data_IF_167873144415
#
_entry.id   IF_167873144415
#
_cell.length_a   1.000
_cell.length_b   1.000
_cell.length_c   1.000
_cell.angle_alpha   90.00
_cell.angle_beta   90.00
_cell.angle_gamma   90.00
#
_symmetry.space_group_name_H-M   'P 1'
#
loop_
_entity.id
_entity.type
_entity.pdbx_description
1 polymer ?
#
# COMPACT_ATOMS: atom_id res chain seq x y z
N UNK A 1 7.06 -24.67 -63.65
CA UNK A 1 6.00 -25.57 -63.52
C UNK A 1 5.08 -24.96 -62.51
N UNK A 2 4.22 -24.13 -62.99
CA UNK A 2 2.81 -24.21 -63.36
C UNK A 2 2.07 -24.99 -61.64
N UNK A 3 0.76 -24.25 -61.80
CA UNK A 3 0.25 -22.70 -61.95
C UNK A 3 -1.25 -23.07 -61.30
N UNK A 4 -1.82 -21.75 -61.00
CA UNK A 4 -3.12 -21.27 -60.82
C UNK A 4 -3.93 -22.72 -61.17
N UNK A 5 -5.18 -22.38 -60.54
CA UNK A 5 -6.75 -22.65 -60.66
C UNK A 5 -7.91 -21.30 -60.53
N UNK A 6 -7.55 -20.50 -61.32
CA UNK A 6 -9.07 -19.94 -61.59
C UNK A 6 -9.70 -20.62 -62.57
N UNK A 7 -11.11 -20.82 -62.53
CA UNK A 7 -12.01 -19.82 -62.68
C UNK A 7 -13.27 -20.34 -63.45
N UNK A 8 -14.47 -19.65 -63.28
CA UNK A 8 -15.93 -19.42 -64.28
C UNK A 8 -16.96 -19.36 -64.31
N UNK A 9 -18.30 -18.65 -64.66
CA UNK A 9 -17.99 -17.40 -65.75
C UNK A 9 -19.42 -17.04 -65.97
N UNK A 10 -20.14 -16.03 -66.04
CA UNK A 10 -21.17 -15.86 -67.20
C UNK A 10 -22.41 -14.82 -66.16
N UNK A 11 -23.27 -14.14 -66.51
CA UNK A 11 -23.62 -12.79 -67.45
C UNK A 11 -24.00 -11.92 -66.85
N UNK A 12 -24.57 -10.75 -67.56
CA UNK A 12 -24.22 -10.21 -68.76
C UNK A 12 -25.55 -9.12 -69.09
N UNK A 13 -25.25 -8.23 -69.65
CA UNK A 13 -26.11 -6.97 -70.07
C UNK A 13 -26.65 -5.83 -69.44
N UNK A 14 -26.73 -4.71 -69.26
CA UNK A 14 -26.83 -3.90 -70.23
C UNK A 14 -27.27 -2.37 -69.79
N UNK A 15 -27.02 -0.89 -70.90
CA UNK A 15 -25.87 -0.07 -70.66
C UNK A 15 -26.39 1.60 -70.11
N UNK A 16 -26.18 2.49 -69.68
CA UNK A 16 -25.62 3.45 -69.65
C UNK A 16 -26.97 4.92 -69.55
N UNK A 17 -26.92 5.56 -68.36
CA UNK A 17 -26.87 7.11 -68.58
C UNK A 17 -25.87 7.86 -67.63
N UNK A 18 -25.64 8.92 -67.75
CA UNK A 18 -24.94 10.24 -67.08
C UNK A 18 -25.59 11.62 -67.53
N UNK A 19 -25.38 12.39 -66.70
CA UNK A 19 -24.41 12.98 -66.34
C UNK A 19 -24.37 13.90 -64.73
N UNK A 20 -23.36 14.76 -64.74
CA UNK A 20 -23.37 16.20 -63.75
C UNK A 20 -23.77 15.54 -62.30
N UNK A 21 -22.58 15.50 -61.60
CA UNK A 21 -21.40 16.81 -60.58
C UNK A 21 -22.83 17.57 -59.78
N UNK A 22 -22.91 17.22 -58.37
CA UNK A 22 -22.33 18.34 -57.52
C UNK A 22 -21.89 17.98 -55.94
N UNK A 23 -20.86 18.31 -56.11
CA UNK A 23 -19.60 18.20 -55.02
C UNK A 23 -19.93 18.66 -53.66
N UNK A 24 -20.59 18.24 -52.48
CA UNK A 24 -20.01 18.94 -51.20
C UNK A 24 -19.35 17.80 -50.54
N UNK A 25 -17.65 18.12 -50.17
CA UNK A 25 -17.14 17.28 -49.40
C UNK A 25 -16.83 17.76 -48.05
N UNK A 26 -18.19 17.00 -47.26
CA UNK A 26 -17.81 16.96 -45.73
C UNK A 26 -16.44 16.46 -45.38
N UNK A 27 -15.52 17.54 -45.14
CA UNK A 27 -14.50 17.38 -44.37
C UNK A 27 -14.53 16.92 -43.06
N UNK A 28 -15.33 15.41 -42.69
CA UNK A 28 -14.99 15.25 -41.36
C UNK A 28 -13.89 15.61 -40.38
N UNK A 29 -13.48 16.72 -39.72
CA UNK A 29 -12.64 17.01 -39.33
C UNK A 29 -13.04 15.94 -37.90
N UNK A 30 -11.42 14.86 -38.24
CA UNK A 30 -11.47 14.24 -36.73
C UNK A 30 -10.54 14.84 -35.38
N UNK A 31 -11.27 15.91 -34.66
CA UNK A 31 -10.89 16.30 -33.68
C UNK A 31 -9.95 15.02 -33.09
N UNK A 32 -8.27 14.67 -33.28
CA UNK A 32 -7.71 14.27 -32.10
C UNK A 32 -7.93 15.41 -30.97
N UNK A 33 -8.46 14.78 -30.45
CA UNK A 33 -8.69 14.87 -28.80
C UNK A 33 -7.28 14.30 -27.92
N UNK A 34 -6.00 14.79 -28.04
CA UNK A 34 -4.90 14.51 -27.23
C UNK A 34 -5.26 14.34 -26.04
N UNK A 35 -5.92 13.12 -25.91
CA UNK A 35 -6.35 12.65 -24.34
C UNK A 35 -4.49 13.34 -23.62
N UNK A 36 -4.00 14.37 -22.92
CA UNK A 36 -3.13 14.72 -22.05
C UNK A 36 -3.09 13.28 -20.94
N UNK A 37 -2.50 12.62 -21.08
CA UNK A 37 -1.68 11.93 -20.03
C UNK A 37 -1.72 12.83 -18.96
N UNK A 38 -1.82 12.84 -17.68
CA UNK A 38 -1.71 13.18 -16.58
C UNK A 38 -0.73 13.24 -16.43
N UNK A 39 0.72 14.13 -16.84
CA UNK A 39 1.98 13.72 -16.02
C UNK A 39 1.80 13.20 -14.55
N UNK A 40 3.05 12.69 -14.60
CA UNK A 40 3.39 12.26 -12.75
C UNK A 40 4.18 13.18 -12.64
N UNK A 41 3.18 14.25 -11.45
CA UNK A 41 3.89 15.39 -10.72
C UNK A 41 5.02 14.81 -10.08
N UNK A 42 5.86 14.34 -10.52
CA UNK A 42 7.28 13.54 -9.25
C UNK A 42 7.26 14.55 -8.28
N UNK A 43 6.97 13.71 -7.64
CA UNK A 43 7.44 14.69 -6.21
C UNK A 43 9.01 15.22 -5.60
N UNK A 44 8.79 16.67 -6.37
CA UNK A 44 10.23 17.18 -6.00
C UNK A 44 10.17 17.38 -4.39
N UNK A 45 10.83 17.51 -3.77
CA UNK A 45 11.32 17.52 -2.46
C UNK A 45 11.51 19.30 -2.18
N UNK A 46 10.34 19.63 -1.46
CA UNK A 46 10.57 20.88 -0.88
C UNK A 46 11.87 21.28 -0.57
N UNK A 47 12.41 22.49 -0.74
CA UNK A 47 13.55 22.80 -0.56
C UNK A 47 14.02 22.53 0.06
N UNK A 48 15.21 21.58 0.81
CA UNK A 48 15.75 20.97 1.72
C UNK A 48 16.24 22.29 3.08
N UNK A 49 15.62 22.28 4.47
CA UNK A 49 16.16 23.19 5.46
C UNK A 49 17.85 22.95 5.30
N UNK A 50 18.51 23.72 5.28
CA UNK A 50 19.98 24.05 5.48
C UNK A 50 20.30 22.59 6.85
N UNK A 51 20.66 21.79 7.20
CA UNK A 51 20.95 21.06 8.12
C UNK A 51 22.32 21.17 8.61
N UNK A 52 22.68 21.83 10.02
CA UNK A 52 23.62 21.97 10.44
C UNK A 52 24.80 21.10 9.91
N UNK A 53 25.62 22.28 9.35
CA UNK A 53 26.78 21.29 8.72
C UNK A 53 27.61 19.99 9.73
N UNK A 54 27.71 18.88 9.16
CA UNK A 54 28.11 17.94 10.11
C UNK A 54 27.39 17.33 11.33
N UNK A 55 25.97 17.81 11.51
CA UNK A 55 25.41 17.58 12.86
C UNK A 55 25.89 16.22 13.63
N UNK A 56 25.91 16.23 14.52
CA UNK A 56 26.08 15.43 15.81
C UNK A 56 25.29 13.91 16.27
N UNK A 57 24.21 14.09 15.09
CA UNK A 57 22.80 12.86 14.97
C UNK A 57 22.61 12.87 13.62
N UNK A 58 22.20 11.60 13.36
CA UNK A 58 21.02 10.92 12.60
C UNK A 58 19.82 10.81 12.93
N UNK A 59 18.76 10.72 12.76
CA UNK A 59 17.68 9.99 12.47
C UNK A 59 17.45 9.05 11.56
N UNK A 60 17.10 8.25 11.39
CA UNK A 60 16.35 6.48 10.50
C UNK A 60 15.01 7.04 11.09
N UNK A 61 14.13 7.36 9.58
CA UNK A 61 12.65 7.10 10.14
C UNK A 61 12.69 5.39 8.62
N UNK A 62 11.72 4.78 9.66
CA UNK A 62 10.35 3.32 8.94
C UNK A 62 9.59 3.40 8.83
N UNK A 63 8.61 2.99 8.16
CA UNK A 63 7.50 1.99 8.34
C UNK A 63 7.10 0.80 8.35
N UNK A 64 6.87 -0.03 9.77
CA UNK A 64 6.73 -1.41 9.98
C UNK A 64 5.90 -2.12 8.79
N UNK A 65 4.85 -1.37 8.51
CA UNK A 65 3.91 -2.17 7.53
C UNK A 65 4.20 -2.25 6.13
N UNK A 66 5.25 -2.28 5.28
CA UNK A 66 5.51 -1.86 3.88
C UNK A 66 4.78 -1.00 3.05
N UNK A 67 3.56 -1.32 3.28
CA UNK A 67 2.14 -0.96 2.89
C UNK A 67 1.37 -1.36 3.38
N UNK A 68 0.38 -0.08 4.05
CA UNK A 68 -1.19 -0.30 4.44
C UNK A 68 -1.90 0.47 3.43
N UNK A 69 -3.65 -0.86 3.84
CA UNK A 69 -4.53 -1.04 2.98
C UNK A 69 -5.30 -0.20 3.48
N UNK A 70 -6.56 0.44 3.25
CA UNK A 70 -7.45 0.81 3.75
C UNK A 70 -9.12 0.59 2.78
N UNK A 71 -9.77 1.16 3.38
CA UNK A 71 -11.09 1.06 2.43
C UNK A 71 -11.11 2.58 1.82
N UNK A 72 -12.03 2.82 0.77
CA UNK A 72 -11.82 4.34 -0.41
C UNK A 72 -13.55 4.68 0.69
N UNK A 73 -14.29 3.41 0.63
CA UNK A 73 -15.65 4.69 1.84
C UNK A 73 -15.98 3.17 2.95
N UNK A 74 -16.51 3.64 3.95
CA UNK A 74 -17.14 2.88 5.32
C UNK A 74 -18.05 2.40 5.48
N UNK A 75 -19.15 2.69 4.71
CA UNK A 75 -20.21 2.65 5.12
C UNK A 75 -21.44 1.76 4.85
N UNK A 76 -20.77 0.33 4.43
CA UNK A 76 -21.29 -0.80 4.47
C UNK A 76 -20.28 -2.21 4.91
N UNK A 77 -19.05 -1.99 4.80
CA UNK A 77 -18.00 -2.70 5.49
C UNK A 77 -16.70 -2.54 5.60
N UNK A 78 -15.46 -2.97 6.51
CA UNK A 78 -14.54 -2.49 6.85
C UNK A 78 -13.47 -3.49 6.84
N UNK A 79 -12.82 -3.56 6.07
CA UNK A 79 -11.39 -4.34 6.17
C UNK A 79 -10.48 -3.86 6.73
N UNK A 80 -9.90 -2.92 6.73
CA UNK A 80 -8.91 -1.60 7.59
C UNK A 80 -9.13 -0.15 7.31
N UNK A 81 -8.91 0.65 8.60
CA UNK A 81 -9.09 1.61 8.97
C UNK A 81 -8.20 2.52 7.79
N UNK A 82 -8.26 4.23 7.76
CA UNK A 82 -6.75 4.76 7.81
C UNK A 82 -6.12 4.50 8.79
N UNK A 83 -4.91 4.32 8.78
CA UNK A 83 -3.85 3.80 9.01
C UNK A 83 -2.64 3.52 9.10
N UNK A 84 -1.55 4.43 9.87
CA UNK A 84 -0.17 4.29 9.16
C UNK A 84 0.81 4.05 10.72
N UNK A 85 1.91 3.41 10.69
CA UNK A 85 2.48 3.39 11.60
C UNK A 85 4.27 4.23 11.29
N UNK A 86 4.80 5.07 12.03
CA UNK A 86 5.84 5.67 11.63
C UNK A 86 6.88 5.47 12.40
N UNK A 87 8.23 4.76 12.78
CA UNK A 87 9.39 4.60 13.63
C UNK A 87 10.30 5.66 12.62
N UNK A 88 11.00 6.32 13.96
CA UNK A 88 12.59 6.93 13.75
C UNK A 88 13.25 6.40 15.11
N UNK A 89 14.61 5.94 14.43
CA UNK A 89 15.92 5.70 15.51
C UNK A 89 17.06 6.67 15.65
N UNK A 90 17.17 7.60 16.30
CA UNK A 90 17.99 8.56 16.48
C UNK A 90 19.62 7.99 16.75
N UNK A 91 20.23 8.42 16.30
CA UNK A 91 21.74 7.93 16.55
C UNK A 91 23.18 9.39 16.53
N UNK A 92 23.42 9.27 17.82
CA UNK A 92 24.54 10.07 17.90
C UNK A 92 25.84 9.66 17.52
N UNK A 93 26.41 10.44 16.23
CA UNK A 93 27.74 10.26 15.90
C UNK A 93 29.19 10.57 16.69
N UNK A 94 29.89 9.55 16.18
CA UNK A 94 31.32 9.76 17.33
C UNK A 94 31.84 8.64 16.39
N UNK A 95 32.87 8.48 17.10
CA UNK A 95 34.28 7.55 16.68
C UNK A 95 33.36 6.57 17.43
N UNK A 96 32.44 5.83 18.43
CA UNK A 96 32.00 4.99 18.44
C UNK A 96 30.32 5.53 18.30
N UNK A 97 29.42 5.23 17.24
CA UNK A 97 28.48 6.08 17.57
C UNK A 97 27.36 5.11 17.77
N UNK A 98 26.43 6.04 18.83
CA UNK A 98 25.49 5.43 19.60
C UNK A 98 23.96 5.80 20.08
N UNK A 99 23.15 4.78 19.29
CA UNK A 99 21.71 4.92 19.66
C UNK A 99 21.07 6.05 20.92
N UNK A 100 20.55 7.06 20.72
CA UNK A 100 20.11 7.76 22.03
C UNK A 100 18.64 7.37 22.37
N UNK A 101 18.22 7.49 23.42
CA UNK A 101 16.99 6.54 24.25
C UNK A 101 16.37 7.71 24.61
N UNK A 102 16.89 9.15 24.86
CA UNK A 102 16.31 10.31 25.97
C UNK A 102 17.44 11.28 25.62
N UNK A 103 16.63 12.85 26.01
CA UNK A 103 17.03 14.46 26.13
C UNK A 103 16.81 14.55 24.71
N UNK A 104 15.97 13.99 23.72
CA UNK A 104 15.36 14.19 22.53
C UNK A 104 14.32 14.60 22.67
N UNK A 105 13.48 15.62 21.76
CA UNK A 105 12.23 15.09 20.90
C UNK A 105 12.19 14.83 19.46
N UNK A 106 11.33 13.88 19.22
CA UNK A 106 11.55 13.32 17.94
C UNK A 106 9.52 13.95 17.09
N UNK A 107 10.16 14.39 16.21
CA UNK A 107 8.39 15.25 15.68
C UNK A 107 8.12 14.39 14.39
N UNK A 108 7.42 14.55 13.72
CA UNK A 108 6.90 14.00 12.76
C UNK A 108 5.82 14.76 11.84
N UNK A 109 5.99 15.08 10.54
CA UNK A 109 4.80 16.10 9.86
C UNK A 109 4.80 15.21 8.58
N UNK A 110 3.44 15.00 7.75
CA UNK A 110 3.12 14.88 6.24
C UNK A 110 2.67 16.26 5.93
N UNK A 111 3.55 16.51 5.38
CA UNK A 111 3.55 17.82 4.19
C UNK A 111 2.63 18.08 2.79
N UNK A 112 2.19 16.61 2.50
CA UNK A 112 1.07 16.30 1.66
C UNK A 112 0.00 16.40 2.28
N UNK A 113 -0.27 15.95 3.57
CA UNK A 113 -1.50 16.10 3.63
C UNK A 113 -1.62 16.38 5.41
N UNK A 114 -2.27 17.35 5.38
CA UNK A 114 -2.94 18.17 6.26
C UNK A 114 -4.53 18.07 6.75
N UNK A 115 -4.91 17.33 6.30
CA UNK A 115 -6.21 16.67 6.51
C UNK A 115 -6.48 15.54 5.94
N UNK A 116 -7.65 14.54 6.54
CA UNK A 116 -8.17 13.12 6.01
C UNK A 116 -9.36 13.18 5.77
N UNK A 117 -10.25 13.83 6.67
CA UNK A 117 -11.48 13.61 7.26
C UNK A 117 -12.53 14.07 6.11
N UNK A 118 -11.71 15.18 5.18
CA UNK A 118 -12.03 15.32 3.92
C UNK A 118 -11.98 14.68 2.70
N UNK A 119 -11.39 13.30 3.10
CA UNK A 119 -10.78 12.22 2.26
C UNK A 119 -11.22 10.69 2.18
N UNK A 120 -12.13 10.81 3.13
CA UNK A 120 -12.97 9.34 3.55
C UNK A 120 -14.07 9.94 4.56
N UNK A 121 -15.35 9.03 4.36
CA UNK A 121 -15.88 8.94 5.44
C UNK A 121 -15.57 8.01 6.67
N UNK A 122 -14.44 8.04 6.98
CA UNK A 122 -14.17 6.78 8.18
C UNK A 122 -14.80 7.80 9.04
N UNK A 123 -14.39 8.81 9.56
CA UNK A 123 -14.97 9.29 11.01
C UNK A 123 -16.19 9.46 10.95
N UNK A 124 -17.26 9.29 10.18
CA UNK A 124 -18.71 9.09 10.38
C UNK A 124 -18.87 7.44 10.89
N UNK A 125 -18.05 6.79 10.89
CA UNK A 125 -18.43 5.02 11.02
C UNK A 125 -17.68 4.67 12.06
N UNK A 126 -16.79 5.46 12.34
CA UNK A 126 -15.83 4.60 13.02
C UNK A 126 -16.61 4.71 14.62
N UNK A 127 -17.95 5.33 14.91
CA UNK A 127 -18.16 4.95 16.29
C UNK A 127 -19.26 3.17 16.05
N UNK A 128 -19.52 3.18 14.89
CA UNK A 128 -20.54 1.77 14.77
C UNK A 128 -19.43 0.47 14.15
N UNK A 129 -18.47 0.82 13.69
CA UNK A 129 -17.11 -0.08 13.49
C UNK A 129 -16.40 -0.34 14.37
N UNK A 130 -15.99 0.55 15.19
CA UNK A 130 -14.38 0.60 16.09
C UNK A 130 -15.25 0.71 18.04
N UNK A 131 -16.28 1.67 17.71
CA UNK A 131 -17.25 2.09 19.60
C UNK A 131 -16.39 3.41 19.71
N UNK A 132 -15.58 4.15 18.96
CA UNK A 132 -15.13 5.07 18.69
C UNK A 132 -15.73 6.53 18.53
N UNK A 133 -16.17 7.20 19.17
CA UNK A 133 -15.96 8.89 18.61
C UNK A 133 -15.16 9.63 18.55
N UNK A 134 -13.97 9.81 17.35
CA UNK A 134 -12.76 10.12 16.90
C UNK A 134 -12.76 11.71 16.47
N UNK A 135 -11.75 12.18 17.18
CA UNK A 135 -11.58 13.90 16.93
C UNK A 135 -11.80 13.83 15.40
N UNK A 136 -11.65 15.06 14.46
CA UNK A 136 -11.01 14.76 12.89
C UNK A 136 -9.88 14.98 12.96
N UNK A 137 -9.32 14.39 11.66
CA UNK A 137 -7.80 13.88 11.53
C UNK A 137 -7.19 13.34 12.79
N UNK A 138 -7.69 12.71 13.90
CA UNK A 138 -7.06 11.91 14.53
C UNK A 138 -7.22 10.67 14.48
N UNK A 139 -6.29 9.50 14.48
CA UNK A 139 -6.97 8.09 14.13
C UNK A 139 -6.92 7.01 15.70
N UNK A 140 -6.96 5.83 15.32
CA UNK A 140 -7.47 5.26 16.54
C UNK A 140 -6.20 5.24 17.57
N UNK A 141 -5.45 5.12 17.66
CA UNK A 141 -4.31 5.43 18.58
C UNK A 141 -4.36 6.33 19.39
N UNK A 142 -4.69 7.91 18.75
CA UNK A 142 -4.72 8.73 19.01
C UNK A 142 -3.61 9.96 18.65
N UNK A 143 -3.12 9.77 17.34
CA UNK A 143 -1.93 10.15 16.56
C UNK A 143 -2.82 10.96 15.43
N UNK A 144 -2.38 11.96 14.92
CA UNK A 144 -2.96 12.91 13.72
C UNK A 144 -1.61 12.45 12.41
N UNK A 145 -1.98 13.77 11.27
CA UNK A 145 -1.00 13.67 10.75
C UNK A 145 -0.02 14.26 10.68
N UNK A 146 0.42 15.21 12.07
CA UNK A 146 1.60 15.71 12.75
C UNK A 146 1.62 15.44 14.14
N UNK A 147 2.65 15.05 14.75
CA UNK A 147 2.61 15.31 16.18
C UNK A 147 3.92 15.19 16.62
N UNK A 148 4.24 14.87 17.95
CA UNK A 148 5.72 14.43 18.42
C UNK A 148 5.50 12.71 18.92
N UNK A 149 6.19 11.97 18.85
CA UNK A 149 6.67 9.76 18.74
C UNK A 149 7.01 9.78 19.87
N UNK A 150 6.19 9.08 20.38
CA UNK A 150 6.43 8.29 21.60
C UNK A 150 7.98 7.34 21.61
N UNK A 151 8.43 7.22 22.58
CA UNK A 151 9.23 6.28 22.87
C UNK A 151 9.07 4.82 23.16
N UNK A 152 9.55 3.61 22.27
CA UNK A 152 8.82 2.50 22.08
C UNK A 152 9.73 1.83 23.46
N UNK A 153 10.87 2.13 23.99
CA UNK A 153 11.27 1.34 25.22
C UNK A 153 12.54 0.35 24.21
N UNK A 154 12.19 0.15 22.80
CA UNK A 154 12.91 -0.40 22.04
C UNK A 154 13.76 0.42 20.81
N UNK A 155 14.75 0.78 21.83
CA UNK A 155 15.81 1.80 21.05
C UNK A 155 14.79 2.87 20.10
N UNK A 156 13.46 3.23 19.88
CA UNK A 156 13.20 4.35 18.94
C UNK A 156 12.10 4.70 19.63
N UNK A 157 11.57 5.58 18.36
CA UNK A 157 10.24 6.52 18.89
C UNK A 157 9.49 6.05 17.70
N UNK A 158 8.16 5.97 18.01
CA UNK A 158 7.33 5.54 17.12
C UNK A 158 5.97 6.19 17.32
N UNK A 159 5.09 6.95 16.42
CA UNK A 159 3.81 7.67 16.01
C UNK A 159 3.66 5.98 15.22
N UNK A 160 1.88 5.30 16.16
CA UNK A 160 1.42 4.46 15.54
C UNK A 160 -0.37 4.76 15.13
N UNK A 161 -1.15 4.43 14.02
CA UNK A 161 -2.35 4.84 13.93
C UNK A 161 -2.83 6.18 13.55
N UNK A 162 -1.28 6.36 12.61
CA UNK A 162 -1.46 7.57 11.53
C UNK A 162 -2.96 7.54 10.67
N UNK A 163 -3.57 8.74 10.76
CA UNK A 163 -5.33 8.02 9.70
C UNK A 163 -4.61 9.09 8.20
N UNK A 164 -3.40 8.49 7.76
CA UNK A 164 -3.06 9.21 6.61
C UNK A 164 -3.91 8.26 5.18
N UNK A 165 -4.20 9.32 4.15
CA UNK A 165 -5.14 8.49 3.14
C UNK A 165 -4.68 8.65 1.95
N UNK A 166 -4.64 8.00 0.90
CA UNK A 166 -4.12 8.29 -0.66
C UNK A 166 -4.35 9.05 -1.42
N UNK A 167 -4.51 10.37 -0.51
CA UNK A 167 -4.51 11.76 -1.56
C UNK A 167 -4.32 12.98 -0.70
N UNK A 168 -3.47 13.26 -1.51
CA UNK A 168 -2.69 14.40 -1.01
C UNK A 168 -3.86 15.83 -0.48
N UNK A 169 -3.64 17.29 -0.12
CA UNK A 169 -4.49 17.98 -0.09
C UNK A 169 -4.76 18.57 -1.30
N UNK A 170 -4.32 18.54 -2.23
CA UNK A 170 -4.33 19.25 -3.46
C UNK A 170 -5.42 18.18 -4.41
N UNK A 171 -5.91 17.14 -3.82
CA UNK A 171 -6.55 16.12 -4.55
C UNK A 171 -5.89 15.21 -5.46
N UNK A 172 -4.70 15.47 -5.29
CA UNK A 172 -3.85 14.26 -6.11
C UNK A 172 -3.64 13.06 -5.42
N UNK A 173 -3.82 11.93 -6.37
CA UNK A 173 -3.37 10.63 -5.70
C UNK A 173 -2.11 10.62 -5.22
N UNK A 174 -1.84 10.23 -3.85
CA UNK A 174 -0.38 9.88 -3.42
C UNK A 174 -0.55 8.51 -2.33
N UNK A 175 0.00 7.70 -3.01
CA UNK A 175 0.02 6.46 -2.43
C UNK A 175 1.23 6.44 -1.62
N UNK A 176 2.54 7.04 -1.58
CA UNK A 176 3.58 6.91 -1.63
C UNK A 176 3.83 8.62 -0.08
N UNK A 177 3.30 9.00 0.51
CA UNK A 177 3.25 10.26 1.05
C UNK A 177 4.87 10.63 2.21
N UNK A 178 5.52 11.18 1.93
CA UNK A 178 6.86 11.31 2.69
C UNK A 178 6.58 11.93 3.78
N UNK A 179 6.75 11.66 5.13
CA UNK A 179 6.77 12.21 6.02
C UNK A 179 8.49 12.94 6.43
N UNK A 180 8.21 14.04 6.80
CA UNK A 180 9.45 14.75 7.67
C UNK A 180 9.27 14.38 8.95
N UNK A 181 10.61 13.70 9.60
CA UNK A 181 10.59 13.46 10.86
C UNK A 181 12.02 14.36 11.35
N UNK A 182 11.98 15.04 12.57
CA UNK A 182 12.37 15.73 12.95
C UNK A 182 12.80 15.94 14.33
N UNK A 183 14.39 15.95 14.59
CA UNK A 183 15.11 15.59 15.57
C UNK A 183 15.28 17.15 16.66
N UNK A 184 14.79 17.23 17.73
CA UNK A 184 14.96 18.30 18.32
C UNK A 184 16.26 18.07 20.04
N UNK A 185 16.68 18.36 19.80
CA UNK A 185 17.81 18.69 21.11
C UNK A 185 17.85 20.28 21.45
N UNK A 186 17.49 20.54 23.18
CA UNK A 186 17.25 21.54 23.59
C UNK A 186 16.76 22.81 22.66
N UNK A 187 15.53 22.57 22.44
CA UNK A 187 15.06 22.98 21.73
C UNK A 187 15.62 23.27 20.12
N UNK A 188 16.50 23.05 19.91
CA UNK A 188 17.02 23.20 18.28
C UNK A 188 16.95 21.70 17.72
N UNK A 189 16.74 21.99 16.35
CA UNK A 189 17.24 21.14 15.28
C UNK A 189 18.30 20.73 15.28
N UNK A 190 18.03 19.46 15.25
CA UNK A 190 19.63 18.74 15.40
C UNK A 190 19.86 17.33 14.38
N UNK A 191 19.00 16.82 13.53
CA UNK A 191 18.34 16.17 13.20
C UNK A 191 17.77 16.16 12.22
N UNK A 192 17.25 15.66 10.86
CA UNK A 192 16.13 15.48 9.96
C UNK A 192 16.09 14.58 8.53
N UNK A 193 15.33 13.91 9.00
CA UNK A 193 15.03 12.54 7.87
C UNK A 193 13.90 12.81 7.32
N UNK A 194 13.58 11.98 5.96
CA UNK A 194 12.52 11.89 5.32
C UNK A 194 12.21 10.28 5.06
N UNK A 195 11.08 10.01 5.45
CA UNK A 195 10.08 8.44 5.52
C UNK A 195 9.00 7.95 4.79
N UNK A 196 8.96 7.19 3.86
CA UNK A 196 7.82 6.77 3.48
C UNK A 196 6.52 6.46 4.67
N UNK A 197 5.25 6.71 4.30
CA UNK A 197 4.24 6.30 5.49
C UNK A 197 3.45 5.99 4.37
N UNK A 198 3.12 4.91 3.85
CA UNK A 198 2.36 4.20 2.35
C UNK A 198 1.22 3.69 2.90
N UNK A 199 0.28 4.45 2.35
CA UNK A 199 -0.83 4.29 2.06
C UNK A 199 -1.94 4.03 0.78
N UNK A 200 -2.81 3.23 0.57
CA UNK A 200 -3.86 2.85 -0.44
C UNK A 200 -4.85 2.14 -0.62
N UNK A 201 -6.31 2.32 -1.16
CA UNK A 201 -7.42 1.63 -1.01
C UNK A 201 -7.47 0.98 -2.38
N UNK A 202 -6.30 0.71 -2.91
CA UNK A 202 -6.48 0.12 -4.41
C UNK A 202 -6.78 -1.44 -3.85
N UNK A 203 -7.92 -1.87 -3.78
CA UNK A 203 -8.20 -2.90 -3.69
C UNK A 203 -9.20 -3.78 -4.71
N UNK A 204 -9.07 -3.94 -5.45
CA UNK A 204 -10.16 -4.10 -6.76
C UNK A 204 -11.12 -5.17 -6.65
N UNK A 205 -11.74 -5.66 -5.55
CA UNK A 205 -13.00 -6.07 -5.52
C UNK A 205 -13.87 -5.70 -6.67
N UNK A 206 -14.09 -4.75 -7.30
CA UNK A 206 -14.87 -4.03 -8.36
C UNK A 206 -14.02 -5.19 -9.67
N UNK A 207 -13.39 -6.08 -10.25
CA UNK A 207 -12.88 -7.08 -10.89
C UNK A 207 -14.28 -8.29 -10.87
N UNK A 208 -14.53 -8.88 -9.72
CA UNK A 208 -15.29 -9.85 -9.88
C UNK A 208 -16.62 -9.24 -8.97
N UNK A 209 -16.19 -8.32 -7.74
CA UNK A 209 -18.00 -7.72 -7.13
C UNK A 209 -18.48 -6.39 -7.44
N UNK A 210 -20.12 -6.42 -8.35
CA UNK A 210 -20.55 -5.60 -8.49
C UNK A 210 -19.63 -5.05 -9.77
N UNK A 211 -19.20 -5.75 -10.64
CA UNK A 211 -18.55 -5.52 -11.78
C UNK A 211 -18.31 -4.10 -12.13
N UNK A 212 -17.35 -3.37 -12.28
CA UNK A 212 -17.53 -2.17 -12.63
C UNK A 212 -17.76 -0.83 -12.07
N UNK A 213 -18.30 -1.28 -10.81
CA UNK A 213 -18.97 -0.90 -9.88
C UNK A 213 -18.54 -0.13 -8.89
N UNK A 214 -17.99 1.51 -8.42
CA UNK A 214 -17.41 1.77 -7.13
C UNK A 214 -18.03 1.58 -6.05
N UNK A 215 -17.16 1.15 -4.72
CA UNK A 215 -17.17 1.40 -3.32
C UNK A 215 -18.94 0.77 -2.35
N UNK A 216 -19.42 1.30 -2.36
CA UNK A 216 -20.70 0.74 -1.51
C UNK A 216 -21.06 -0.17 -2.43
N UNK A 217 -21.94 -0.16 -3.81
CA UNK A 217 -22.46 -1.37 -4.56
C UNK A 217 -21.44 -2.68 -4.96
N UNK A 218 -19.96 -2.48 -5.10
CA UNK A 218 -19.55 -3.50 -4.59
C UNK A 218 -19.54 -4.46 -3.23
N UNK A 219 -19.29 -3.63 -2.30
CA UNK A 219 -19.84 -4.06 -0.49
C UNK A 219 -20.77 -4.44 -0.51
N UNK A 220 -22.25 -3.68 -1.34
CA UNK A 220 -23.13 -4.77 -1.33
C UNK A 220 -23.04 -5.86 -1.69
N UNK A 221 -22.88 -6.07 -2.62
CA UNK A 221 -22.33 -7.44 -3.38
C UNK A 221 -21.78 -8.77 -2.70
N UNK A 222 -20.51 -8.09 -1.94
CA UNK A 222 -19.46 -8.69 -0.64
C UNK A 222 -20.64 -9.27 0.45
N UNK A 223 -21.01 -8.54 1.08
CA UNK A 223 -22.04 -9.22 1.66
C UNK A 223 -23.39 -9.97 1.25
N UNK A 224 -23.86 -9.94 0.16
CA UNK A 224 -25.51 -10.47 -0.68
C UNK A 224 -24.33 -11.85 -0.22
N UNK A 225 -23.18 -11.68 -1.35
CA UNK A 225 -22.95 -13.15 -1.34
C UNK A 225 -22.57 -14.16 -0.26
N UNK A 226 -22.14 -13.32 0.66
CA UNK A 226 -21.41 -13.77 2.18
C UNK A 226 -22.28 -14.09 3.13
N UNK A 227 -23.56 -13.50 3.25
CA UNK A 227 -25.18 -13.89 3.35
C UNK A 227 -25.58 -14.64 3.26
N UNK A 228 -25.88 -14.74 2.19
CA UNK A 228 -26.23 -16.55 1.13
C UNK A 228 -25.34 -17.74 1.41
N UNK A 229 -24.12 -17.59 1.64
CA UNK A 229 -22.96 -18.61 1.52
C UNK A 229 -22.72 -19.13 3.19
N UNK A 230 -22.70 -18.13 3.84
CA UNK A 230 -22.52 -18.50 5.42
C UNK A 230 -24.35 -18.49 6.10
N UNK A 231 -25.04 -17.98 5.63
CA UNK A 231 -26.32 -17.43 6.58
C UNK A 231 -26.19 -16.77 7.59
N UNK A 232 -25.94 -15.41 6.87
CA UNK A 232 -26.16 -14.48 8.03
C UNK A 232 -26.97 -13.59 7.10
N UNK A 233 -26.89 -12.14 8.10
CA UNK A 233 -28.30 -11.15 7.78
C UNK A 233 -27.31 -10.30 7.71
N UNK A 234 -26.00 -9.86 7.80
CA UNK A 234 -24.99 -8.50 8.05
C UNK A 234 -25.65 -7.42 6.86
N UNK A 235 -26.16 -7.55 5.30
CA UNK A 235 -26.40 -6.64 4.72
C UNK A 235 -27.32 -5.67 5.25
N UNK A 236 -27.56 -4.88 5.53
CA UNK A 236 -28.41 -3.60 6.10
C UNK A 236 -28.81 -3.43 7.76
N UNK A 237 -27.90 -4.09 8.09
CA UNK A 237 -27.72 -3.96 9.66
C UNK A 237 -26.58 -2.71 9.98
N UNK A 238 -26.32 -2.06 9.44
CA UNK A 238 -25.32 -0.88 9.45
C UNK A 238 -23.97 -1.47 8.72
N UNK A 239 -22.19 -0.95 8.94
CA UNK A 239 -21.10 -1.40 8.09
C UNK A 239 -20.59 -2.43 9.10
N UNK A 240 -20.31 -3.00 8.30
CA UNK A 240 -19.72 -4.12 9.11
C UNK A 240 -18.39 -4.49 9.34
N UNK A 241 -17.37 -4.35 10.41
CA UNK A 241 -15.98 -4.68 10.38
C UNK A 241 -15.71 -6.00 9.88
N UNK A 242 -15.39 -6.42 9.20
CA UNK A 242 -14.58 -7.86 9.00
C UNK A 242 -13.82 -8.51 10.24
N UNK A 243 -13.16 -7.95 10.72
CA UNK A 243 -12.42 -8.13 12.14
C UNK A 243 -13.16 -8.33 13.03
N UNK A 244 -14.28 -8.04 13.50
CA UNK A 244 -15.50 -7.81 14.30
C UNK A 244 -15.72 -9.36 14.55
N UNK A 245 -15.82 -10.65 13.44
CA UNK A 245 -15.99 -11.93 13.37
C UNK A 245 -14.90 -12.75 13.04
N UNK A 246 -14.22 -12.06 11.83
CA UNK A 246 -12.98 -12.96 11.82
C UNK A 246 -11.96 -12.59 12.53
N UNK A 247 -11.01 -13.22 13.11
CA UNK A 247 -9.33 -12.93 13.67
C UNK A 247 -8.89 -12.24 12.92
N UNK A 248 -8.06 -10.84 12.76
CA UNK A 248 -6.85 -10.44 12.38
C UNK A 248 -6.14 -9.60 13.05
N UNK A 249 -4.93 -10.19 13.39
CA UNK A 249 -3.99 -9.26 14.19
C UNK A 249 -3.46 -8.21 13.61
N UNK A 250 -3.65 -7.84 12.14
CA UNK A 250 -3.74 -6.29 11.95
C UNK A 250 -4.53 -5.34 12.68
N UNK A 251 -5.57 -5.83 12.86
CA UNK A 251 -6.57 -4.88 13.54
C UNK A 251 -6.25 -5.16 15.35
N UNK A 252 -5.54 -6.19 15.54
CA UNK A 252 -5.66 -6.96 17.18
C UNK A 252 -6.83 -7.08 17.90
N UNK A 253 -7.77 -8.24 16.68
CA UNK A 253 -8.99 -8.50 16.90
C UNK A 253 -8.90 -9.80 17.04
N UNK A 254 -9.39 -10.40 18.20
CA UNK A 254 -9.65 -11.80 18.27
C UNK A 254 -10.36 -12.51 17.45
N UNK A 255 -11.05 -12.10 17.10
CA UNK A 255 -12.38 -12.43 16.40
C UNK A 255 -13.56 -13.58 16.91
N UNK A 256 -14.32 -14.56 16.66
CA UNK A 256 -14.93 -14.92 17.18
C UNK A 256 -14.79 -16.81 17.03
N UNK A 257 -14.54 -17.47 18.31
CA UNK A 257 -13.77 -18.90 17.94
C UNK A 257 -15.35 -19.72 17.05
N UNK A 258 -14.19 -20.36 16.24
CA UNK A 258 -15.01 -21.07 15.23
C UNK A 258 -14.97 -20.78 13.82
N UNK A 259 -14.97 -19.17 13.91
CA UNK A 259 -14.89 -18.04 12.34
C UNK A 259 -13.30 -18.25 12.14
N UNK A 260 -13.24 -18.66 10.59
CA UNK A 260 -12.02 -18.57 10.21
C UNK A 260 -10.76 -17.36 10.23
N UNK A 261 -10.21 -17.18 10.91
CA UNK A 261 -9.22 -15.78 10.36
C UNK A 261 -9.72 -14.90 9.11
N UNK A 262 -9.20 -14.10 9.17
CA UNK A 262 -9.57 -12.87 7.75
C UNK A 262 -8.74 -13.18 6.77
N UNK A 263 -7.58 -13.80 6.80
CA UNK A 263 -6.39 -14.36 6.06
C UNK A 263 -7.12 -15.50 5.47
N UNK A 264 -7.31 -16.53 5.92
CA UNK A 264 -8.19 -17.56 5.80
C UNK A 264 -9.28 -17.52 4.88
N UNK A 265 -10.17 -16.73 5.98
CA UNK A 265 -11.37 -17.03 4.69
C UNK A 265 -11.62 -15.88 3.52
N UNK A 266 -10.61 -15.18 3.23
CA UNK A 266 -10.37 -14.36 2.28
C UNK A 266 -10.15 -15.07 1.21
N UNK A 267 -8.59 -15.58 1.41
CA UNK A 267 -7.47 -16.10 0.88
C UNK A 267 -8.43 -17.86 -0.08
N UNK A 268 -9.02 -18.41 0.87
CA UNK A 268 -9.70 -19.46 0.49
C UNK A 268 -10.64 -19.80 -0.12
N UNK A 269 -11.37 -18.47 0.30
CA UNK A 269 -12.82 -18.09 -0.94
C UNK A 269 -12.24 -17.40 -2.10
N UNK A 270 -11.03 -17.18 -2.47
CA UNK A 270 -10.67 -16.45 -3.87
C UNK A 270 -9.68 -17.39 -4.27
N UNK A 271 -9.07 -18.81 -3.77
CA UNK A 271 -7.91 -19.08 -4.40
C UNK A 271 -8.27 -19.78 -5.68
N UNK A 272 -9.15 -20.57 -5.51
CA UNK A 272 -10.16 -21.26 -6.98
C UNK A 272 -10.67 -20.51 -7.90
N UNK A 273 -10.65 -19.10 -7.94
CA UNK A 273 -11.32 -18.25 -8.56
C UNK A 273 -11.14 -16.56 -9.26
N UNK A 274 -9.29 -16.93 -9.42
CA UNK A 274 -8.75 -15.60 -9.60
C UNK A 274 -8.90 -15.84 -11.34
N UNK A 275 -9.38 -16.89 -12.32
CA UNK A 275 -9.04 -16.87 -13.46
C UNK A 275 -9.51 -15.28 -14.19
N UNK A 276 -10.46 -14.65 -13.60
CA UNK A 276 -10.62 -13.00 -14.02
C UNK A 276 -9.13 -11.98 -13.93
N UNK A 277 -9.01 -12.47 -13.05
CA UNK A 277 -7.73 -11.68 -12.59
C UNK A 277 -6.45 -12.01 -14.02
N UNK A 278 -6.23 -12.58 -14.14
CA UNK A 278 -5.31 -13.25 -15.14
C UNK A 278 -6.23 -12.98 -16.76
N UNK A 279 -7.28 -13.34 -16.93
CA UNK A 279 -7.75 -12.49 -18.06
C UNK A 279 -7.65 -11.29 -18.08
N UNK A 280 -7.39 -10.38 -17.14
CA UNK A 280 -7.20 -8.89 -17.70
C UNK A 280 -5.52 -8.42 -17.48
N UNK A 281 -4.92 -9.46 -18.08
CA UNK A 281 -3.49 -9.45 -17.80
C UNK A 281 -2.79 -9.39 -16.69
N UNK A 282 -3.27 -9.73 -15.86
CA UNK A 282 -2.10 -9.49 -14.25
C UNK A 282 -1.89 -10.58 -13.94
N UNK A 283 0.12 -10.45 -14.18
CA UNK A 283 0.56 -11.52 -13.91
C UNK A 283 0.97 -12.36 -12.16
N UNK A 284 0.55 -11.04 -11.30
CA UNK A 284 0.86 -11.47 -9.63
C UNK A 284 -0.59 -11.17 -9.76
N UNK A 285 -1.60 -12.44 -9.33
CA UNK A 285 -2.89 -12.50 -9.26
C UNK A 285 -2.89 -11.98 -7.55
N UNK A 286 -2.19 -11.82 -6.58
CA UNK A 286 -2.11 -10.80 -5.31
C UNK A 286 -2.89 -9.46 -5.63
N UNK A 287 -1.72 -9.12 -6.43
CA UNK A 287 -2.23 -7.70 -6.47
C UNK A 287 -3.74 -7.25 -7.33
N UNK A 288 -4.82 -8.26 -7.01
CA UNK A 288 -6.02 -8.02 -7.30
C UNK A 288 -6.58 -7.14 -6.06
N UNK A 289 -6.48 -7.81 -4.89
CA UNK A 289 -6.89 -7.75 -3.66
C UNK A 289 -5.82 -6.47 -2.68
N UNK A 290 -4.64 -6.75 -3.49
CA UNK A 290 -3.42 -5.78 -2.37
C UNK A 290 -2.84 -4.91 -3.35
N UNK A 291 -2.45 -3.65 -3.08
CA UNK A 291 -2.52 -2.27 -3.81
C UNK A 291 -1.41 -2.99 -4.86
N UNK A 292 -1.57 -2.57 -6.46
CA UNK A 292 -0.45 -3.81 -7.27
C UNK A 292 -1.10 -3.65 -9.13
N UNK A 293 -1.83 -2.84 -8.90
CA UNK A 293 -2.09 -2.13 -10.68
C UNK A 293 -0.95 -1.24 -11.23
N UNK A 294 -1.09 -0.15 -9.83
CA UNK A 294 -1.33 1.17 -9.71
C UNK A 294 0.27 1.81 -8.81
N UNK A 295 -0.20 1.22 -7.47
CA UNK A 295 0.62 1.13 -6.63
C UNK A 295 1.62 0.51 -6.02
N UNK A 296 1.64 -0.82 -6.45
CA UNK A 296 2.86 -1.75 -6.34
C UNK A 296 3.05 -2.04 -4.60
N UNK A 297 2.44 -2.24 -4.24
CA UNK A 297 2.73 -2.83 -2.88
C UNK A 297 4.04 -3.26 -2.17
N UNK A 298 4.73 -4.51 -3.06
CA UNK A 298 5.68 -4.58 -3.53
C UNK A 298 6.48 -3.88 -4.06
N UNK A 299 7.52 -3.22 -4.11
CA UNK A 299 8.58 -2.64 -4.93
C UNK A 299 10.02 -2.29 -4.19
N UNK A 300 10.61 -3.32 -3.73
CA UNK A 300 12.01 -3.78 -3.36
C UNK A 300 12.80 -4.27 -4.22
N UNK A 301 13.77 -4.19 -3.73
CA UNK A 301 14.94 -4.85 -4.71
C UNK A 301 14.91 -6.24 -5.13
N UNK A 302 13.48 -7.11 -4.63
CA UNK A 302 13.39 -8.60 -5.03
C UNK A 302 12.31 -8.30 -5.93
N UNK A 303 11.95 -7.23 -6.13
CA UNK A 303 10.78 -6.99 -7.27
C UNK A 303 11.67 -7.18 -8.32
N UNK A 304 12.35 -5.69 -8.30
CA UNK A 304 13.50 -5.22 -9.29
C UNK A 304 13.98 -6.41 -9.83
N UNK A 305 14.26 -7.88 -9.28
CA UNK A 305 15.09 -8.86 -9.78
C UNK A 305 13.89 -10.05 -10.31
N UNK A 306 12.49 -9.53 -10.54
CA UNK A 306 11.60 -10.35 -10.82
C UNK A 306 11.37 -11.39 -9.57
N UNK A 307 11.46 -11.25 -8.25
CA UNK A 307 11.20 -12.11 -6.98
C UNK A 307 10.13 -11.30 -6.43
N UNK A 308 9.14 -12.19 -6.90
CA UNK A 308 7.40 -11.71 -6.33
C UNK A 308 6.94 -12.47 -5.18
N UNK A 309 5.27 -11.84 -4.93
CA UNK A 309 4.96 -12.65 -3.04
C UNK A 309 5.10 -13.79 -3.17
N UNK A 310 4.72 -14.64 -4.36
CA UNK A 310 4.38 -15.90 -4.37
C UNK A 310 6.20 -16.34 -3.53
N UNK A 311 7.04 -15.79 -4.27
CA UNK A 311 8.04 -16.38 -4.33
C UNK A 311 8.80 -16.97 -2.88
N UNK A 312 7.84 -16.07 -1.83
CA UNK A 312 8.31 -15.57 -0.53
C UNK A 312 6.61 -16.42 0.56
N UNK A 313 5.53 -16.09 0.23
CA UNK A 313 4.55 -16.50 0.61
C UNK A 313 3.39 -17.17 0.26
N UNK A 314 4.26 -17.88 -0.92
CA UNK A 314 3.44 -19.18 -1.96
C UNK A 314 2.02 -17.92 -2.37
N UNK A 315 1.02 -19.57 -2.55
CA UNK A 315 0.30 -19.10 -3.33
C UNK A 315 -0.92 -18.58 -2.94
N UNK A 316 -2.04 -18.38 -3.19
CA UNK A 316 -3.54 -18.02 -2.46
C UNK A 316 -3.99 -19.41 -2.01
N UNK A 317 -3.50 -20.40 -1.90
CA UNK A 317 -3.94 -21.48 -0.96
C UNK A 317 -3.23 -21.69 0.08
N UNK A 318 -1.89 -21.37 -0.16
CA UNK A 318 -1.10 -21.36 0.91
C UNK A 318 -1.09 -20.21 2.23
N UNK A 319 -1.49 -18.87 1.41
CA UNK A 319 -1.14 -17.95 2.20
C UNK A 319 -2.99 -18.11 3.06
N UNK A 320 -4.01 -19.15 2.64
CA UNK A 320 -5.38 -19.01 3.31
C UNK A 320 -5.08 -20.56 4.37
N UNK A 321 -3.69 -21.19 4.21
CA UNK A 321 -3.63 -21.74 5.56
C UNK A 321 -4.10 -21.78 7.12
N UNK A 322 -5.23 -22.59 7.35
CA UNK A 322 -5.64 -22.73 9.07
C UNK A 322 -4.62 -22.33 9.98
N UNK A 323 -3.27 -23.14 9.72
CA UNK A 323 -2.31 -23.01 10.58
C UNK A 323 -1.22 -21.87 10.40
N UNK A 324 -1.51 -21.12 9.57
CA UNK A 324 -0.73 -19.83 9.64
C UNK A 324 -1.30 -18.48 9.74
N UNK A 325 -0.63 -17.97 11.01
CA UNK A 325 -1.27 -16.87 11.80
C UNK A 325 -0.60 -15.65 10.69
N UNK A 326 -1.51 -14.59 9.65
CA UNK A 326 -0.75 -13.11 9.45
C UNK A 326 -0.03 -12.37 10.18
N UNK A 327 0.84 -11.53 9.72
CA UNK A 327 1.57 -10.33 10.29
C UNK A 327 2.73 -11.43 11.96
N UNK A 328 2.35 -12.44 11.52
CA UNK A 328 3.51 -13.90 12.44
C UNK A 328 4.04 -14.44 11.83
N UNK A 329 3.15 -15.42 11.46
CA UNK A 329 3.80 -16.15 10.35
C UNK A 329 4.54 -16.10 8.90
N UNK A 330 5.19 -14.88 9.16
CA UNK A 330 5.72 -14.36 7.51
C UNK A 330 7.25 -14.79 7.74
N UNK A 331 7.45 -14.52 6.06
CA UNK A 331 8.70 -15.14 5.23
C UNK A 331 10.25 -14.27 6.09
N UNK A 332 11.12 -15.11 6.51
CA UNK A 332 12.66 -14.63 7.07
C UNK A 332 13.31 -14.27 5.61
N UNK A 333 14.47 -12.88 5.45
CA UNK A 333 15.72 -12.98 4.55
C UNK A 333 16.62 -13.81 5.34
N UNK A 334 16.30 -14.86 6.29
CA UNK A 334 17.53 -15.83 6.42
C UNK A 334 16.98 -17.46 5.55
N UNK A 335 16.12 -17.41 5.48
CA UNK A 335 15.64 -18.65 4.25
C UNK A 335 15.99 -18.95 3.29
N UNK A 336 16.18 -17.48 2.19
CA UNK A 336 17.34 -17.26 1.18
C UNK A 336 18.92 -17.43 0.86
N UNK A 337 18.85 -16.32 2.04
CA UNK A 337 19.91 -15.45 1.91
C UNK A 337 21.54 -16.38 2.99
N UNK A 338 20.79 -16.91 4.02
CA UNK A 338 21.65 -17.12 4.93
C UNK A 338 22.63 -18.85 4.11
N UNK A 339 22.08 -19.24 3.38
CA UNK A 339 22.93 -20.29 2.41
C UNK A 339 24.05 -19.39 1.72
N UNK A 340 23.74 -18.06 1.22
CA UNK A 340 25.11 -17.21 0.38
C UNK A 340 25.93 -16.70 1.18
N UNK A 341 25.03 -16.01 2.36
CA UNK A 341 25.88 -15.21 3.31
C UNK A 341 26.12 -15.45 5.11
N UNK A 342 26.60 -17.02 5.06
CA UNK A 342 25.77 -17.82 6.45
C UNK A 342 26.75 -16.66 7.68
N UNK A 343 27.55 -15.72 7.60
CA UNK A 343 28.48 -14.82 8.41
C UNK A 343 27.31 -13.90 8.33
N UNK A 344 26.26 -13.38 7.85
CA UNK A 344 25.91 -11.57 8.21
C UNK A 344 24.50 -12.64 9.85
N UNK A 345 24.37 -11.12 9.97
CA UNK A 345 23.20 -10.85 10.92
C UNK A 345 21.68 -11.27 10.37
N UNK A 346 21.01 -11.66 10.31
CA UNK A 346 19.74 -12.13 10.05
C UNK A 346 18.66 -11.92 11.21
N UNK A 347 17.18 -12.16 10.77
CA UNK A 347 16.12 -11.77 12.17
C UNK A 347 16.38 -12.38 12.95
N UNK A 348 16.46 -11.81 14.40
CA UNK A 348 16.55 -12.63 15.60
C UNK A 348 15.40 -13.10 15.81
N UNK A 349 16.14 -14.46 16.75
CA UNK A 349 14.87 -15.84 16.76
C UNK A 349 13.63 -15.46 17.23
N UNK A 350 12.20 -15.64 16.56
CA UNK A 350 11.07 -15.12 17.18
C UNK A 350 10.58 -13.88 16.41
N UNK A 351 11.64 -13.28 16.22
CA UNK A 351 10.94 -11.64 15.68
C UNK A 351 11.21 -12.11 14.12
N UNK A 352 10.24 -10.86 13.89
CA UNK A 352 10.01 -10.56 11.97
C UNK A 352 11.26 -9.38 11.69
N UNK A 353 11.28 -9.40 10.65
CA UNK A 353 12.49 -8.38 10.30
C UNK A 353 11.96 -7.19 10.60
N UNK A 354 11.05 -6.52 10.23
CA UNK A 354 10.48 -5.40 11.15
C UNK A 354 10.47 -5.09 12.66
N UNK A 355 10.82 -6.10 13.01
CA UNK A 355 10.79 -6.13 14.66
C UNK A 355 12.39 -6.60 14.92
N UNK A 356 13.32 -6.72 14.35
CA UNK A 356 14.78 -7.35 14.37
C UNK A 356 15.14 -6.22 14.37
N UNK A 357 16.72 -6.49 15.29
CA UNK A 357 18.05 -5.70 14.87
C UNK A 357 19.26 -6.40 14.98
N UNK A 358 20.13 -5.51 14.24
CA UNK A 358 21.56 -5.86 14.22
C UNK A 358 22.53 -4.72 14.17
N UNK A 359 23.69 -4.86 14.07
CA UNK A 359 24.46 -3.70 13.86
C UNK A 359 24.90 -3.07 15.12
N UNK A 360 25.35 -3.50 16.21
CA UNK A 360 24.45 -2.64 17.96
C UNK A 360 23.76 -2.07 18.01
N UNK A 361 22.08 -3.09 17.37
CA UNK A 361 21.37 -2.57 18.00
C UNK A 361 20.41 -1.23 17.01
N UNK A 362 20.57 -1.49 15.60
CA UNK A 362 19.92 -0.77 14.82
C UNK A 362 19.01 -1.88 14.13
N UNK A 363 17.23 -0.88 14.33
CA UNK A 363 16.67 -1.89 14.01
C UNK A 363 16.92 -2.51 12.36
N UNK A 364 16.45 -3.30 11.81
CA UNK A 364 16.64 -3.87 10.33
C UNK A 364 16.22 -2.77 9.64
N UNK A 365 14.71 -2.88 9.52
CA UNK A 365 14.14 -1.56 8.53
C UNK A 365 14.51 -0.33 8.63
N UNK A 366 15.38 0.23 9.56
CA UNK A 366 15.88 1.49 9.79
C UNK A 366 16.88 1.67 8.89
N UNK A 367 17.75 0.83 8.31
CA UNK A 367 18.77 0.91 7.34
C UNK A 367 17.94 0.25 5.83
N UNK A 368 17.99 -0.91 5.88
CA UNK A 368 17.03 -1.58 5.24
C UNK A 368 16.03 -1.41 4.33
N UNK A 369 15.13 -0.25 4.54
CA UNK A 369 13.88 0.02 4.32
C UNK A 369 12.86 -0.89 5.09
N UNK A 370 11.63 -0.33 4.44
CA UNK A 370 10.45 -1.12 5.11
C UNK A 370 10.36 -2.63 4.78
N UNK A 371 9.58 -3.51 5.00
CA UNK A 371 8.82 -4.73 4.35
C UNK A 371 8.25 -4.21 3.02
N UNK A 372 8.71 -5.08 2.00
CA UNK A 372 7.86 -5.02 0.63
C UNK A 372 8.62 -3.72 -0.19
N UNK A 373 9.25 -2.94 0.77
CA UNK A 373 10.44 -1.78 0.27
C UNK A 373 12.16 -1.91 0.28
N UNK A 374 12.23 -3.04 0.57
CA UNK A 374 14.12 -2.93 0.54
C UNK A 374 14.61 -2.57 -0.01
N UNK A 375 15.46 -1.78 0.23
CA UNK A 375 16.65 -1.05 -0.84
C UNK A 375 17.41 -1.51 -1.62
N UNK A 376 17.81 -1.45 -2.92
CA UNK A 376 17.22 -0.28 -3.52
C UNK A 376 16.00 0.02 -3.95
N UNK A 377 15.11 0.35 -3.37
CA UNK A 377 13.73 0.28 -4.05
C UNK A 377 13.82 1.15 -5.34
N UNK A 378 12.35 0.25 -6.34
CA UNK A 378 12.20 0.89 -7.19
C UNK A 378 11.34 2.10 -7.61
N UNK A 379 10.91 2.63 -6.19
CA UNK A 379 10.03 3.79 -6.05
C UNK A 379 11.12 5.16 -5.62
N UNK A 380 11.67 5.72 -6.34
CA UNK A 380 12.85 7.26 -5.61
C UNK A 380 11.88 7.57 -4.41
N UNK A 381 10.73 7.61 -3.88
CA UNK A 381 10.70 8.21 -2.26
C UNK A 381 10.77 7.34 -1.39
N UNK A 382 11.31 5.67 -1.37
CA UNK A 382 11.64 5.26 0.03
C UNK A 382 13.08 5.61 -0.38
N UNK A 383 13.91 5.37 -1.35
CA UNK A 383 15.07 5.92 -1.60
C UNK A 383 15.90 7.17 -0.95
N UNK A 384 15.05 7.76 -0.74
CA UNK A 384 15.49 9.53 0.01
C UNK A 384 15.81 9.31 0.72
N UNK A 385 16.08 8.75 2.07
CA UNK A 385 16.59 8.87 3.21
C UNK A 385 18.33 8.01 2.89
N UNK A 386 18.07 6.99 2.24
CA UNK A 386 19.33 6.35 1.89
C UNK A 386 20.44 6.87 1.10
N UNK A 387 19.89 7.54 0.07
CA UNK A 387 20.97 9.12 -1.00
C UNK A 387 21.14 9.62 0.04
N UNK A 388 20.44 10.33 1.28
CA UNK A 388 20.65 11.34 1.75
C UNK A 388 21.82 11.59 3.14
N UNK A 389 21.93 9.90 3.31
CA UNK A 389 22.90 9.78 4.07
C UNK A 389 24.54 9.39 3.36
N UNK A 390 24.11 8.95 2.23
CA UNK A 390 25.84 8.74 1.47
C UNK A 390 26.60 10.34 1.46
#
# INVERSE_FOLDING_TARGET
MNAKFESYCMRGFGPRLAPTLWGTTFVVSCFLGSATFAQRTDFIPTKRPKLPESGTYVVLGYNDLGMHCMNQDFSQLCILPPFNNLHAQVIRRGREPRIVSSGVQVEYNIPSSTTSVTKTNFWQFAPQLFGVNLQPDVGLTGNGLKGVMAPTGQNDWAATGIPITPTADNGALNAYPLSEITVKSQGNVVALTHAVVPVSWEISCDICHAPGQPGPAVDTDILTKHDAKHNTHLLGNGPVLCGSCHADPALGTPGVAGVKSLSHAMHGSHATRMQPVFDRGLTNECYACHPGFKTNCQRDVHFAKGIFCNDCHGNMAAVANPDRMPWVDEPTCASCHRARQPEFEFEEPRKLFKDSHGHGGVHCAACHGSPHAVGPAVTPQDNVQAISLQ
#
